data_IF_690638603654
#
_entry.id   IF_690638603654
#
_cell.length_a   1.000
_cell.length_b   1.000
_cell.length_c   1.000
_cell.angle_alpha   90.00
_cell.angle_beta   90.00
_cell.angle_gamma   90.00
#
_symmetry.space_group_name_H-M   'P 1'
#
loop_
_entity.id
_entity.type
_entity.pdbx_description
1 polymer ?
#
# COMPACT_ATOMS: atom_id res chain seq x y z
N UNK A 1 21.31 20.32 -7.08
CA UNK A 1 20.58 19.37 -6.86
C UNK A 1 20.39 19.17 -6.02
N UNK A 2 18.30 19.14 -6.02
CA UNK A 2 17.82 18.73 -4.85
C UNK A 2 17.28 17.17 -4.86
N UNK A 3 16.53 16.82 -5.58
CA UNK A 3 16.16 15.26 -5.84
C UNK A 3 16.73 14.50 -6.89
N UNK A 4 16.73 13.22 -6.76
CA UNK A 4 17.18 12.32 -8.12
C UNK A 4 15.93 11.22 -8.86
N UNK A 5 15.64 11.19 -9.46
CA UNK A 5 14.05 10.85 -9.95
C UNK A 5 14.26 9.57 -10.39
N UNK A 6 13.39 8.26 -10.05
CA UNK A 6 13.00 6.87 -10.12
C UNK A 6 11.64 6.58 -10.54
N UNK A 7 11.20 6.13 -11.64
CA UNK A 7 10.22 5.26 -12.21
C UNK A 7 10.08 3.32 -12.22
N UNK A 8 9.48 3.18 -11.43
CA UNK A 8 9.01 1.61 -11.24
C UNK A 8 7.41 1.73 -11.30
N UNK A 9 7.00 0.34 -12.66
CA UNK A 9 5.49 0.07 -12.41
C UNK A 9 5.98 -1.53 -12.86
N UNK A 10 4.75 -1.88 -11.31
CA UNK A 10 4.08 -3.09 -11.19
C UNK A 10 3.50 -4.20 -12.10
N UNK A 11 3.58 -4.77 -13.03
CA UNK A 11 3.47 -5.61 -13.46
C UNK A 11 3.62 -6.89 -13.89
N UNK A 12 2.25 -8.39 -13.11
CA UNK A 12 2.87 -9.21 -13.01
C UNK A 12 3.08 -10.45 -14.17
N UNK A 13 2.87 -9.69 -15.07
CA UNK A 13 2.89 -10.71 -16.05
C UNK A 13 4.43 -9.90 -17.10
N UNK A 14 4.03 -9.88 -18.80
CA UNK A 14 4.92 -9.32 -19.41
C UNK A 14 4.62 -8.13 -20.16
N UNK A 15 5.56 -7.39 -20.59
CA UNK A 15 4.85 -5.90 -20.83
C UNK A 15 4.26 -5.95 -22.46
N UNK A 16 4.53 -7.64 -23.23
CA UNK A 16 3.71 -7.73 -24.31
C UNK A 16 2.04 -9.10 -24.11
N UNK A 17 1.64 -8.97 -22.73
CA UNK A 17 1.25 -9.57 -22.30
C UNK A 17 0.46 -9.43 -20.49
N UNK A 18 0.30 -8.18 -20.95
CA UNK A 18 -0.86 -8.03 -19.46
C UNK A 18 -1.65 -8.30 -19.73
N UNK A 19 -2.32 -8.80 -18.35
CA UNK A 19 -4.16 -8.95 -17.98
C UNK A 19 -4.82 -7.89 -17.56
N UNK A 20 -6.08 -7.70 -18.09
CA UNK A 20 -7.00 -6.28 -17.31
C UNK A 20 -6.53 -6.37 -16.07
N UNK A 21 -7.00 -5.36 -15.43
CA UNK A 21 -6.98 -4.85 -13.88
C UNK A 21 -7.75 -6.46 -12.72
N UNK A 22 -9.01 -6.80 -13.73
CA UNK A 22 -10.05 -7.13 -13.15
C UNK A 22 -10.13 -8.73 -13.36
N UNK A 23 -8.76 -9.36 -14.09
CA UNK A 23 -8.39 -10.42 -15.02
C UNK A 23 -7.28 -11.02 -14.22
N UNK A 24 -7.21 -11.59 -13.47
CA UNK A 24 -5.91 -12.07 -12.55
C UNK A 24 -6.51 -13.43 -12.04
N UNK A 25 -5.63 -14.81 -11.73
CA UNK A 25 -5.58 -15.85 -11.29
C UNK A 25 -4.59 -15.82 -10.01
N UNK A 26 -4.64 -16.48 -8.85
CA UNK A 26 -3.93 -16.81 -7.65
C UNK A 26 -2.53 -16.57 -8.23
N UNK A 27 -1.85 -17.33 -8.95
CA UNK A 27 -0.53 -16.94 -9.79
C UNK A 27 0.19 -15.80 -9.72
N UNK A 28 -0.97 -15.16 -10.40
CA UNK A 28 -1.03 -13.30 -11.12
C UNK A 28 -1.10 -12.71 -9.72
N UNK A 29 -1.70 -12.82 -8.69
CA UNK A 29 -1.91 -12.10 -7.79
C UNK A 29 -0.71 -12.35 -6.52
N UNK A 30 -0.02 -13.74 -6.70
CA UNK A 30 1.29 -13.20 -6.19
C UNK A 30 2.14 -12.65 -6.53
N UNK A 31 2.33 -12.82 -7.49
CA UNK A 31 3.77 -12.21 -8.97
C UNK A 31 3.54 -10.81 -8.36
N UNK A 32 2.19 -10.03 -8.24
CA UNK A 32 2.26 -9.06 -8.44
C UNK A 32 2.87 -8.54 -6.95
N UNK A 33 2.98 -9.13 -6.10
CA UNK A 33 3.97 -8.40 -4.37
C UNK A 33 4.88 -8.67 -4.76
N UNK A 34 5.55 -10.04 -5.52
CA UNK A 34 6.99 -10.47 -5.76
C UNK A 34 7.51 -9.26 -6.38
N UNK A 35 6.46 -8.32 -7.94
CA UNK A 35 7.34 -7.46 -8.32
C UNK A 35 7.14 -6.27 -7.49
N UNK A 36 5.83 -5.90 -7.03
CA UNK A 36 6.02 -4.30 -6.21
C UNK A 36 7.32 -4.72 -5.13
N UNK A 37 7.67 -5.83 -4.75
CA UNK A 37 8.89 -5.52 -3.48
C UNK A 37 9.94 -5.48 -4.42
N UNK A 38 10.07 -5.48 -5.43
CA UNK A 38 11.68 -4.86 -6.56
C UNK A 38 11.48 -3.18 -6.25
N UNK A 39 10.37 -2.78 -5.56
CA UNK A 39 11.14 -1.32 -5.53
C UNK A 39 11.99 -0.94 -4.66
N UNK A 40 11.63 -2.19 -3.05
CA UNK A 40 12.68 -1.54 -2.23
C UNK A 40 14.39 -1.59 -2.61
N UNK A 41 14.63 -2.95 -3.40
CA UNK A 41 15.44 -3.20 -4.41
C UNK A 41 16.48 -2.18 -4.85
N UNK A 42 15.20 -1.54 -5.68
CA UNK A 42 15.64 -0.08 -6.16
C UNK A 42 15.98 1.11 -5.55
N UNK A 43 15.56 1.03 -4.36
CA UNK A 43 15.52 2.61 -3.70
C UNK A 43 16.70 1.97 -2.97
N UNK A 44 17.13 0.71 -2.26
CA UNK A 44 18.18 0.29 -1.64
C UNK A 44 19.96 0.91 -2.60
N UNK A 45 19.56 0.15 -3.74
CA UNK A 45 20.46 0.43 -4.86
C UNK A 45 20.93 1.82 -5.33
N UNK A 46 19.83 2.44 -5.75
CA UNK A 46 19.99 4.16 -5.63
C UNK A 46 20.73 4.75 -4.53
N UNK A 47 20.23 4.22 -3.26
CA UNK A 47 20.88 4.88 -2.33
C UNK A 47 22.11 4.87 -1.70
N UNK A 48 22.63 3.44 -2.16
CA UNK A 48 23.76 3.24 -2.18
C UNK A 48 24.79 3.65 -2.69
N UNK A 49 24.72 4.05 -4.05
CA UNK A 49 25.25 4.73 -5.33
C UNK A 49 24.99 6.12 -4.52
N UNK A 50 24.06 7.07 -4.33
CA UNK A 50 23.90 7.68 -3.68
C UNK A 50 24.61 8.68 -2.21
N UNK A 51 24.74 8.01 -1.66
CA UNK A 51 25.31 8.04 -0.27
C UNK A 51 26.99 7.90 -0.93
N UNK A 52 27.54 7.16 -1.75
CA UNK A 52 28.65 7.66 -1.87
C UNK A 52 29.54 8.94 -2.53
N UNK A 53 28.31 9.63 -3.08
CA UNK A 53 28.89 11.17 -3.36
C UNK A 53 27.86 12.07 -2.91
N UNK A 54 26.85 11.38 -2.14
CA UNK A 54 26.09 12.36 -1.41
C UNK A 54 26.04 11.75 0.35
N UNK A 55 26.97 11.91 0.71
CA UNK A 55 27.22 11.09 2.43
C UNK A 55 26.64 11.92 3.13
N UNK A 56 25.80 13.39 2.83
CA UNK A 56 25.36 14.08 4.45
C UNK A 56 23.67 13.53 3.65
N UNK A 57 22.99 13.14 2.96
CA UNK A 57 21.94 12.84 2.44
C UNK A 57 21.20 14.45 2.19
N UNK A 58 21.81 15.46 1.77
CA UNK A 58 21.53 16.38 0.98
C UNK A 58 20.33 16.30 -0.44
N UNK A 59 20.30 15.45 -0.98
CA UNK A 59 20.22 14.97 -2.30
C UNK A 59 18.85 13.97 -2.11
N UNK A 60 17.62 14.69 -2.46
CA UNK A 60 16.35 13.53 -2.09
C UNK A 60 16.52 12.26 -3.10
N UNK A 61 16.17 11.38 -2.87
CA UNK A 61 15.10 10.46 -3.92
C UNK A 61 13.64 10.41 -4.25
N UNK A 62 13.60 10.84 -5.18
CA UNK A 62 12.16 10.86 -5.92
C UNK A 62 11.28 9.86 -6.43
N UNK A 63 10.84 9.39 -5.96
CA UNK A 63 9.85 8.11 -6.76
C UNK A 63 8.81 8.78 -7.45
N UNK A 64 8.81 9.44 -8.43
CA UNK A 64 8.15 10.39 -9.50
C UNK A 64 6.83 9.73 -9.83
N UNK A 65 7.39 8.53 -10.65
CA UNK A 65 5.78 7.71 -11.31
C UNK A 65 6.51 6.44 -10.64
N UNK A 66 5.06 5.61 -9.65
CA UNK A 66 4.93 4.45 -9.51
C UNK A 66 3.44 3.91 -9.37
N UNK A 67 3.32 2.91 -10.13
CA UNK A 67 1.97 1.88 -9.52
C UNK A 67 1.59 0.62 -10.34
N UNK A 68 0.59 -0.01 -10.50
CA UNK A 68 0.07 -1.54 -11.19
C UNK A 68 0.22 -0.74 -12.63
N UNK A 69 0.43 -1.79 -13.12
CA UNK A 69 -0.02 -1.00 -14.85
C UNK A 69 -0.54 -2.31 -15.99
N UNK A 70 -1.63 -2.48 -15.78
CA UNK A 70 -2.21 -3.66 -16.96
C UNK A 70 -2.71 -3.49 -18.08
N UNK A 71 -3.32 -4.21 -18.62
CA UNK A 71 -4.42 -3.40 -20.20
C UNK A 71 -5.57 -2.70 -19.85
N UNK A 72 -5.30 -1.77 -21.12
CA UNK A 72 -6.86 -0.75 -20.79
C UNK A 72 -8.22 -1.46 -21.23
N UNK A 73 -9.15 -1.17 -20.39
CA UNK A 73 -10.45 -1.33 -20.60
C UNK A 73 -10.76 -1.54 -21.80
N UNK A 74 -11.45 -2.47 -22.38
CA UNK A 74 -12.45 -2.44 -23.39
C UNK A 74 -12.98 -1.06 -23.35
N UNK A 75 -13.17 -1.06 -25.21
CA UNK A 75 -13.64 0.69 -25.87
C UNK A 75 -13.50 1.29 -25.20
N UNK A 76 -12.59 1.13 -24.55
CA UNK A 76 -11.68 2.69 -24.61
C UNK A 76 -10.28 2.88 -25.40
N UNK A 77 -9.74 4.20 -25.67
CA UNK A 77 -8.70 4.38 -26.67
C UNK A 77 -7.74 3.89 -26.39
N UNK A 78 -6.68 3.00 -26.63
CA UNK A 78 -5.50 2.46 -26.15
C UNK A 78 -4.48 3.48 -25.63
N UNK A 79 -4.48 4.60 -26.11
CA UNK A 79 -3.29 5.56 -25.78
C UNK A 79 -3.66 6.69 -24.47
N UNK A 80 -4.81 6.34 -24.07
CA UNK A 80 -5.62 6.79 -22.74
C UNK A 80 -5.24 6.69 -21.58
N UNK A 81 -4.52 4.94 -21.92
CA UNK A 81 -4.35 4.00 -20.40
C UNK A 81 -5.15 3.92 -19.57
N UNK A 82 -6.49 3.93 -20.00
CA UNK A 82 -7.25 3.69 -19.38
C UNK A 82 -7.85 2.50 -18.87
N UNK A 83 -7.52 1.97 -16.86
CA UNK A 83 -7.79 0.59 -16.37
C UNK A 83 -8.67 0.65 -15.00
N UNK A 84 -9.32 -0.08 -14.82
CA UNK A 84 -9.81 -0.27 -13.47
C UNK A 84 -9.07 -0.77 -12.14
N UNK A 85 -9.12 -0.36 -11.30
CA UNK A 85 -8.53 -0.25 -9.91
C UNK A 85 -9.22 -1.43 -9.26
N UNK A 86 -8.67 -2.36 -8.59
CA UNK A 86 -8.89 -3.60 -7.71
C UNK A 86 -8.50 -3.23 -5.91
N UNK A 87 -9.20 -4.26 -5.55
CA UNK A 87 -8.78 -4.10 -3.83
C UNK A 87 -7.28 -4.97 -3.61
N UNK A 88 -6.60 -5.47 -4.73
CA UNK A 88 -5.15 -5.99 -4.78
C UNK A 88 -4.44 -4.78 -5.33
N UNK A 89 -5.11 -3.66 -6.44
CA UNK A 89 -4.28 -2.70 -6.37
C UNK A 89 -3.97 -1.73 -5.47
N UNK A 90 -4.51 -1.51 -4.32
CA UNK A 90 -5.16 -0.98 -3.13
C UNK A 90 -3.84 -1.74 -2.02
N UNK A 91 -3.77 -2.87 -1.97
CA UNK A 91 -2.91 -4.03 -1.23
C UNK A 91 -1.41 -3.65 -1.76
N UNK A 92 -1.34 -3.58 -3.30
CA UNK A 92 -0.20 -3.00 -3.66
C UNK A 92 0.28 -2.00 -3.32
N UNK A 93 -0.36 -0.85 -3.66
CA UNK A 93 0.05 0.07 -3.25
C UNK A 93 0.05 0.59 -1.44
N UNK A 94 0.04 -0.11 -0.59
CA UNK A 94 0.09 -0.76 0.53
C UNK A 94 1.43 -0.72 0.82
N UNK A 95 1.83 -2.17 -0.06
CA UNK A 95 3.13 -2.28 0.26
C UNK A 95 4.38 -1.53 -0.43
N UNK A 96 3.99 -1.11 -1.28
CA UNK A 96 4.41 0.43 -1.87
C UNK A 96 4.55 1.48 -0.85
N UNK A 97 3.84 1.95 -0.16
CA UNK A 97 3.72 3.24 0.96
C UNK A 97 4.72 2.54 1.95
N UNK A 98 4.62 1.30 2.09
CA UNK A 98 5.15 0.71 3.25
C UNK A 98 6.75 0.56 3.37
N UNK A 99 7.16 0.16 1.86
CA UNK A 99 8.90 0.63 1.31
C UNK A 99 8.70 2.03 1.30
N UNK A 100 8.14 2.62 0.93
CA UNK A 100 8.64 4.30 1.28
C UNK A 100 8.86 5.07 2.60
N UNK A 101 7.97 4.65 3.04
CA UNK A 101 7.60 4.94 4.24
C UNK A 101 9.42 4.81 5.48
N UNK A 102 10.13 3.19 5.12
CA UNK A 102 10.72 2.65 5.50
C UNK A 102 12.24 3.25 5.03
N UNK A 103 12.49 4.21 3.89
CA UNK A 103 13.18 4.80 3.52
C UNK A 103 12.80 6.31 3.53
N UNK A 104 12.25 6.97 4.20
CA UNK A 104 11.79 7.99 4.41
C UNK A 104 13.46 9.35 4.56
N UNK A 105 14.28 8.53 5.15
CA UNK A 105 15.26 9.21 5.39
C UNK A 105 16.12 9.65 4.20
N UNK A 106 15.68 9.19 2.66
CA UNK A 106 15.95 9.49 1.61
C UNK A 106 14.76 9.46 0.29
N UNK A 107 13.99 8.79 0.28
CA UNK A 107 12.61 9.26 -0.42
C UNK A 107 12.15 9.64 0.48
N UNK A 108 11.99 11.30 -0.32
CA UNK A 108 11.34 12.38 0.37
C UNK A 108 9.76 12.75 -0.90
N UNK A 109 9.88 12.15 -2.10
CA UNK A 109 8.50 12.26 -2.54
C UNK A 109 8.40 10.60 -3.74
N UNK A 110 6.95 10.53 -3.39
CA UNK A 110 6.63 9.26 -4.03
C UNK A 110 5.25 9.83 -4.65
N UNK A 111 5.00 9.68 -6.20
CA UNK A 111 3.90 9.93 -6.68
C UNK A 111 3.04 9.04 -7.60
N UNK A 112 2.19 8.42 -7.03
CA UNK A 112 1.55 7.02 -7.50
C UNK A 112 1.05 7.81 -9.37
N UNK A 113 1.02 6.59 -10.30
CA UNK A 113 1.02 7.27 -11.79
C UNK A 113 -0.37 6.79 -12.34
N UNK A 114 -1.84 7.86 -12.39
CA UNK A 114 -1.62 8.70 -11.89
C UNK A 114 -2.88 8.87 -11.58
N UNK A 115 -3.21 9.88 -10.79
CA UNK A 115 -4.48 10.55 -9.99
C UNK A 115 -5.85 10.37 -10.55
N UNK A 116 -6.10 10.59 -12.12
CA UNK A 116 -7.55 10.11 -12.47
C UNK A 116 -7.62 9.55 -13.61
N UNK A 117 -8.55 8.47 -14.15
CA UNK A 117 -8.52 7.82 -15.52
C UNK A 117 -7.42 7.07 -16.17
N UNK A 118 -5.55 7.43 -15.43
CA UNK A 118 -4.76 6.94 -16.24
C UNK A 118 -4.19 5.58 -15.24
N UNK A 119 -3.50 4.71 -15.92
CA UNK A 119 -3.16 3.62 -15.29
C UNK A 119 -3.56 3.49 -13.96
N UNK A 120 -2.93 3.21 -12.54
CA UNK A 120 -2.86 2.83 -11.49
C UNK A 120 -3.71 4.28 -10.39
N UNK A 121 -5.16 4.60 -11.02
CA UNK A 121 -5.90 5.95 -10.71
C UNK A 121 -6.30 5.24 -9.40
N UNK A 122 -6.28 6.66 -8.62
CA UNK A 122 -7.32 6.98 -7.13
C UNK A 122 -8.87 7.32 -7.60
N UNK A 123 -8.64 8.00 -8.61
CA UNK A 123 -10.32 8.54 -9.04
C UNK A 123 -10.65 8.03 -10.51
N UNK A 124 -11.64 7.63 -10.69
CA UNK A 124 -12.34 7.12 -11.76
C UNK A 124 -13.26 8.28 -12.22
N UNK A 125 -13.21 8.90 -13.58
CA UNK A 125 -14.23 10.15 -13.92
C UNK A 125 -15.10 9.30 -15.11
N UNK A 126 -16.58 9.15 -15.19
CA UNK A 126 -17.01 9.44 -16.85
C UNK A 126 -18.61 9.98 -16.84
N UNK A 127 -18.16 11.32 -17.58
CA UNK A 127 -18.73 12.11 -17.66
C UNK A 127 -19.05 13.21 -16.51
N UNK A 128 -20.20 13.28 -15.75
CA UNK A 128 -20.40 14.06 -14.84
C UNK A 128 -20.32 13.39 -13.17
N UNK A 129 -20.08 11.87 -13.22
CA UNK A 129 -19.92 10.86 -12.55
C UNK A 129 -18.41 11.03 -12.35
N UNK A 130 -18.32 10.81 -11.43
CA UNK A 130 -17.09 10.45 -10.64
C UNK A 130 -16.80 9.18 -9.35
N UNK A 131 -16.04 8.14 -9.42
CA UNK A 131 -16.22 6.99 -8.28
C UNK A 131 -14.37 7.43 -7.46
N UNK A 132 -14.27 7.14 -6.13
CA UNK A 132 -13.10 6.56 -5.77
C UNK A 132 -12.97 4.95 -6.13
N UNK A 133 -11.46 4.88 -6.32
CA UNK A 133 -10.90 3.48 -6.28
C UNK A 133 -10.37 2.90 -4.70
N UNK A 134 -10.45 1.46 -5.15
CA UNK A 134 -10.28 0.89 -3.79
C UNK A 134 -8.60 1.78 -3.26
N UNK A 135 -7.64 2.15 -4.44
CA UNK A 135 -6.42 2.65 -4.18
C UNK A 135 -6.77 4.11 -3.27
N UNK A 136 -7.54 4.91 -3.85
CA UNK A 136 -7.96 5.90 -2.68
C UNK A 136 -8.04 6.11 -1.24
N UNK A 137 -8.73 4.68 -1.28
CA UNK A 137 -9.07 3.98 0.28
C UNK A 137 -7.83 3.89 1.12
N UNK A 138 -7.04 3.83 0.06
CA UNK A 138 -5.56 3.42 0.88
C UNK A 138 -4.92 4.16 1.08
N UNK A 139 -4.58 5.53 0.45
CA UNK A 139 -3.81 6.91 0.43
C UNK A 139 -4.68 7.24 1.96
N UNK A 140 -6.06 7.17 2.17
CA UNK A 140 -6.92 7.94 2.33
C UNK A 140 -6.38 7.42 4.48
N UNK A 141 -5.91 6.06 4.26
CA UNK A 141 -5.56 5.44 5.42
C UNK A 141 -3.81 6.02 5.94
N UNK A 142 -3.19 6.05 5.30
CA UNK A 142 -1.82 5.92 5.03
C UNK A 142 -1.38 7.80 5.60
N UNK A 143 -2.34 8.44 5.37
CA UNK A 143 -2.32 10.25 5.06
C UNK A 143 -1.78 10.78 6.55
N UNK A 144 -1.69 9.94 7.40
CA UNK A 144 -1.52 10.33 8.91
C UNK A 144 0.04 10.05 8.86
N UNK A 145 0.63 9.18 8.19
CA UNK A 145 1.76 8.87 8.40
C UNK A 145 2.87 10.16 7.63
N UNK A 146 2.12 11.01 6.94
CA UNK A 146 2.62 12.15 6.17
C UNK A 146 2.88 13.18 7.13
N UNK A 147 4.48 13.53 7.29
CA UNK A 147 4.81 14.94 8.43
C UNK A 147 4.83 14.05 10.07
N UNK A 148 4.79 12.86 9.99
CA UNK A 148 5.09 12.03 11.19
C UNK A 148 6.84 11.39 11.18
N UNK A 149 6.91 10.99 12.39
CA UNK A 149 8.40 10.07 12.74
C UNK A 149 8.02 9.20 12.46
N UNK A 150 8.62 7.98 11.47
CA UNK A 150 8.90 6.91 11.59
C UNK A 150 9.22 6.23 12.69
N UNK A 151 8.28 5.75 13.38
CA UNK A 151 9.00 4.67 14.55
C UNK A 151 9.83 2.90 13.77
N UNK A 152 10.84 3.09 14.40
CA UNK A 152 11.07 1.57 14.19
C UNK A 152 10.20 0.60 14.49
N UNK A 153 10.24 -0.39 14.17
CA UNK A 153 8.91 -1.44 13.98
C UNK A 153 9.70 -3.12 13.84
N UNK A 154 9.14 -4.03 13.81
CA UNK A 154 9.33 -4.98 13.71
C UNK A 154 7.82 -5.81 13.17
N UNK A 155 8.17 -6.81 12.63
CA UNK A 155 6.93 -7.77 12.22
C UNK A 155 7.41 -9.20 12.14
N UNK A 156 6.83 -10.37 12.88
CA UNK A 156 7.08 -11.20 12.51
C UNK A 156 6.01 -12.03 11.33
N UNK A 157 6.12 -12.49 10.28
CA UNK A 157 4.99 -13.02 9.86
C UNK A 157 4.97 -14.47 9.04
N UNK A 158 4.77 -15.07 8.41
CA UNK A 158 4.99 -16.45 7.95
C UNK A 158 5.11 -15.91 5.85
N UNK A 159 5.46 -16.29 5.46
CA UNK A 159 5.63 -16.48 3.46
C UNK A 159 4.40 -17.45 3.37
N UNK A 160 3.43 -16.77 2.39
CA UNK A 160 2.40 -17.44 1.54
C UNK A 160 2.76 -17.17 0.35
N UNK A 161 2.09 -17.70 -0.56
CA UNK A 161 2.00 -17.68 -2.33
C UNK A 161 1.87 -19.05 -2.58
N UNK A 162 2.25 -19.60 -4.06
CA UNK A 162 2.54 -20.77 -4.79
C UNK A 162 3.92 -21.36 -5.16
N UNK A 163 4.27 -21.66 -5.44
CA UNK A 163 5.93 -22.54 -6.12
C UNK A 163 6.70 -21.52 -6.73
N UNK A 164 6.25 -20.86 -7.34
CA UNK A 164 7.35 -19.82 -8.08
C UNK A 164 6.84 -18.07 -7.77
N UNK A 165 6.00 -17.72 -7.05
CA UNK A 165 6.01 -16.71 -6.18
C UNK A 165 5.47 -16.86 -4.78
N UNK A 166 6.64 -16.33 -4.02
CA UNK A 166 6.40 -16.12 -1.92
C UNK A 166 6.49 -15.47 -1.64
N UNK A 167 5.95 -14.43 -0.92
CA UNK A 167 5.97 -13.32 -0.11
C UNK A 167 5.88 -13.26 1.21
N UNK A 168 6.04 -12.25 2.34
CA UNK A 168 5.72 -12.60 3.48
C UNK A 168 3.76 -12.14 3.25
N UNK A 169 3.59 -12.44 4.66
CA UNK A 169 2.26 -11.93 4.45
C UNK A 169 1.75 -11.40 4.76
N UNK A 170 2.40 -10.19 5.84
CA UNK A 170 1.58 -9.28 6.20
C UNK A 170 2.85 -8.10 5.57
N UNK A 171 2.84 -7.04 5.77
CA UNK A 171 3.40 -5.56 5.44
C UNK A 171 2.45 -4.69 6.14
N UNK A 172 3.40 -3.61 7.04
CA UNK A 172 3.10 -2.74 7.92
C UNK A 172 4.38 -1.40 7.70
N UNK A 173 3.59 -0.20 8.38
CA UNK A 173 4.58 0.81 8.71
C UNK A 173 3.66 1.66 9.94
N UNK A 174 4.41 2.02 10.82
CA UNK A 174 4.16 2.76 12.00
C UNK A 174 5.10 4.12 12.33
N UNK A 175 4.19 5.08 12.83
CA UNK A 175 4.96 6.69 13.00
C UNK A 175 4.03 7.41 14.28
N UNK A 176 4.58 7.97 14.76
CA UNK A 176 4.56 8.92 15.83
C UNK A 176 3.91 10.68 15.53
N UNK A 177 3.06 11.02 15.41
CA UNK A 177 2.58 12.19 15.04
C UNK A 177 1.91 13.39 16.30
N UNK A 178 2.53 13.88 16.90
CA UNK A 178 1.56 14.71 17.86
C UNK A 178 1.34 13.82 19.04
N UNK A 179 2.25 12.60 19.54
CA UNK A 179 1.38 11.94 20.47
C UNK A 179 0.75 10.82 20.61
N UNK A 180 0.51 10.72 19.15
CA UNK A 180 -0.68 9.86 18.14
C UNK A 180 0.30 9.11 17.73
N UNK A 181 0.28 7.41 17.89
CA UNK A 181 0.95 6.42 16.99
C UNK A 181 -0.06 5.92 16.41
N UNK A 182 0.30 5.96 14.97
CA UNK A 182 0.13 5.43 13.95
C UNK A 182 0.49 4.03 13.67
N UNK A 183 -0.29 3.06 13.07
CA UNK A 183 -0.18 1.72 12.48
C UNK A 183 -0.62 1.63 11.42
N UNK A 184 -0.39 1.10 10.18
CA UNK A 184 -0.97 0.82 8.84
C UNK A 184 -0.51 -0.78 9.07
N UNK A 185 -1.50 -1.48 8.74
CA UNK A 185 -0.46 -2.84 8.45
C UNK A 185 -1.90 -3.44 7.52
N UNK A 186 -1.31 -4.88 6.21
CA UNK A 186 -1.83 -5.07 5.84
C UNK A 186 -1.82 -6.69 5.53
N UNK A 187 -3.14 -7.82 5.59
CA UNK A 187 -2.73 -9.01 5.13
C UNK A 187 -3.17 -8.93 4.08
N UNK A 188 -2.20 -10.06 3.12
CA UNK A 188 -1.87 -10.03 1.85
C UNK A 188 -2.18 -11.40 1.68
N UNK A 189 -3.01 -12.30 2.81
CA UNK A 189 -3.52 -13.85 2.34
C UNK A 189 -4.91 -13.74 1.45
N UNK A 190 -5.04 -14.64 0.67
CA UNK A 190 -6.55 -14.83 0.02
C UNK A 190 -7.29 -14.89 1.18
N UNK A 191 -7.19 -16.28 1.95
CA UNK A 191 -8.08 -16.87 2.81
C UNK A 191 -7.84 -16.82 4.22
N UNK A 192 -6.56 -16.33 4.90
CA UNK A 192 -6.33 -16.55 6.33
C UNK A 192 -6.62 -14.98 6.83
N UNK A 193 -7.57 -14.79 8.15
CA UNK A 193 -7.10 -14.31 8.61
C UNK A 193 -5.86 -14.43 10.21
N UNK A 194 -6.08 -13.41 10.64
CA UNK A 194 -4.40 -13.41 11.06
C UNK A 194 -4.88 -12.55 12.70
N UNK A 195 -4.56 -12.98 13.55
CA UNK A 195 -4.26 -12.30 14.52
C UNK A 195 -3.06 -11.56 15.08
N UNK A 196 -3.40 -10.56 15.17
CA UNK A 196 -2.15 -9.96 15.27
C UNK A 196 -2.19 -9.26 16.85
N UNK A 197 -0.64 -9.46 17.43
CA UNK A 197 -0.40 -9.20 18.91
C UNK A 197 0.81 -8.44 18.72
N UNK A 198 0.16 -7.06 19.00
CA UNK A 198 1.17 -5.86 18.72
C UNK A 198 1.37 -4.97 20.46
N UNK A 199 3.52 -5.58 20.17
CA UNK A 199 3.81 -5.03 21.65
C UNK A 199 4.35 -3.64 21.37
N UNK A 200 3.87 -2.66 22.26
CA UNK A 200 4.08 -0.75 22.14
C UNK A 200 5.49 -0.58 23.42
N UNK A 201 6.62 -0.46 22.91
CA UNK A 201 7.63 -0.80 23.62
C UNK A 201 8.07 1.10 23.84
N UNK A 202 7.49 1.53 25.39
CA UNK A 202 7.66 2.94 25.56
C UNK A 202 6.89 3.15 25.44
N UNK A 203 5.78 3.50 24.65
CA UNK A 203 4.17 3.97 24.66
C UNK A 203 3.24 3.48 25.40
N UNK A 204 2.48 4.23 26.06
CA UNK A 204 1.36 3.72 26.78
C UNK A 204 -0.05 4.50 26.26
N UNK A 205 -0.85 3.79 25.74
CA UNK A 205 -2.27 4.54 24.92
C UNK A 205 -3.29 4.19 25.74
N UNK A 206 -4.47 5.18 25.45
CA UNK A 206 -5.85 5.13 26.76
C UNK A 206 -6.71 4.90 25.49
N UNK A 207 -6.66 5.71 24.05
CA UNK A 207 -7.45 5.23 23.07
C UNK A 207 -6.92 4.71 21.96
N UNK A 208 -7.78 3.31 22.10
CA UNK A 208 -7.78 3.04 20.51
C UNK A 208 -8.64 3.25 19.12
N UNK A 209 -8.15 3.82 18.40
CA UNK A 209 -9.18 3.85 16.71
C UNK A 209 -8.85 3.04 15.75
N UNK A 210 -9.54 2.11 14.83
CA UNK A 210 -9.46 1.49 14.00
C UNK A 210 -10.32 1.81 12.93
N UNK A 211 -9.65 1.83 11.65
CA UNK A 211 -10.21 1.66 10.39
C UNK A 211 -9.94 0.16 9.30
N UNK A 212 -10.84 -0.16 8.70
CA UNK A 212 -10.16 -1.36 8.25
C UNK A 212 -10.88 -1.38 6.84
N UNK A 213 -10.35 -1.35 5.36
CA UNK A 213 -10.55 -1.44 4.28
C UNK A 213 -10.14 -3.25 3.75
N UNK A 214 -11.66 -3.63 3.30
CA UNK A 214 -11.52 -5.50 3.47
C UNK A 214 -12.59 -5.77 2.59
N UNK A 215 -12.11 -6.34 1.47
CA UNK A 215 -13.11 -6.90 0.27
C UNK A 215 -12.42 -7.78 -0.49
N UNK A 216 -13.06 -8.83 -1.12
CA UNK A 216 -12.11 -9.86 -1.95
C UNK A 216 -11.46 -9.15 -3.21
N UNK A 217 -10.62 -9.82 -3.52
CA UNK A 217 -9.15 -9.17 -3.70
C UNK A 217 -9.22 -8.92 -5.49
N UNK A 218 -10.61 -9.70 -6.06
CA UNK A 218 -10.99 -8.63 -6.90
C UNK A 218 -12.20 -7.83 -7.10
N UNK A 219 -12.64 -7.47 -6.18
CA UNK A 219 -13.58 -6.55 -5.88
C UNK A 219 -13.18 -4.77 -6.07
N UNK A 220 -14.24 -4.46 -6.83
CA UNK A 220 -13.61 -2.98 -7.31
C UNK A 220 -14.90 -2.14 -7.27
N UNK A 221 -14.99 -0.88 -7.25
CA UNK A 221 -15.79 0.37 -7.30
C UNK A 221 -16.39 0.48 -9.02
N UNK A 222 -17.46 0.71 -9.50
CA UNK A 222 -18.28 1.19 -10.43
C UNK A 222 -18.82 2.16 -10.51
N UNK A 223 -19.65 2.90 -11.26
CA UNK A 223 -20.15 3.79 -11.75
C UNK A 223 -21.66 3.81 -11.00
N UNK A 224 -22.25 2.31 -10.89
CA UNK A 224 -23.27 1.97 -10.55
C UNK A 224 -23.35 1.19 -8.76
N UNK A 225 -22.15 0.80 -8.44
CA UNK A 225 -22.08 0.23 -7.17
C UNK A 225 -20.36 1.06 -6.30
N UNK A 226 -20.46 2.12 -6.21
CA UNK A 226 -19.55 3.25 -6.21
C UNK A 226 -18.71 3.05 -4.75
N UNK A 227 -19.70 2.46 -3.77
CA UNK A 227 -18.95 2.31 -2.40
C UNK A 227 -19.44 0.87 -2.11
N UNK A 228 -18.99 -0.16 -3.10
CA UNK A 228 -18.94 -1.65 -2.88
C UNK A 228 -17.20 -1.86 -1.85
N UNK A 229 -16.17 -1.00 -2.30
CA UNK A 229 -14.95 -1.50 -1.58
C UNK A 229 -14.78 0.33 -0.91
N UNK A 230 -15.38 0.16 0.74
CA UNK A 230 -14.97 1.50 1.22
C UNK A 230 -14.21 0.54 2.42
N UNK A 231 -13.43 2.30 3.11
CA UNK A 231 -13.48 1.64 4.97
C UNK A 231 -14.34 1.52 5.66
N UNK A 232 -14.31 0.79 6.64
CA UNK A 232 -15.10 0.49 7.96
C UNK A 232 -14.56 0.43 9.02
N UNK A 233 -15.25 0.78 10.34
CA UNK A 233 -14.33 0.72 11.41
C UNK A 233 -13.72 -0.55 12.03
N UNK A 234 -12.98 -0.75 12.47
CA UNK A 234 -12.32 -1.89 12.63
C UNK A 234 -12.54 -2.80 14.44
N UNK A 235 -13.14 -3.59 14.07
CA UNK A 235 -13.97 -3.81 15.48
C UNK A 235 -13.21 -4.78 16.29
N UNK A 236 -13.06 -5.31 17.94
CA UNK A 236 -12.44 -5.89 18.35
C UNK A 236 -10.89 -5.73 18.68
N UNK A 237 -10.63 -4.34 18.31
CA UNK A 237 -9.31 -3.82 18.58
C UNK A 237 -9.08 -3.97 20.50
N UNK A 238 -8.27 -4.08 20.92
CA UNK A 238 -8.24 -3.88 22.45
C UNK A 238 -6.85 -3.86 23.03
N UNK A 239 -6.91 -3.23 24.26
CA UNK A 239 -5.62 -3.50 25.20
C UNK A 239 -5.45 -4.59 25.39
N UNK A 240 -3.84 -4.59 25.29
CA UNK A 240 -2.96 -5.68 26.29
C UNK A 240 -2.45 -5.46 27.54
N UNK A 241 -1.60 -6.14 28.52
CA UNK A 241 -0.70 -5.73 28.99
C UNK A 241 0.42 -5.02 28.67
N UNK A 242 0.72 -5.07 27.22
CA UNK A 242 2.25 -4.91 26.79
C UNK A 242 1.97 -4.23 25.76
N UNK A 243 0.82 -4.03 24.91
CA UNK A 243 0.14 -2.79 23.44
C UNK A 243 -1.45 -3.67 23.58
N UNK A 244 -1.67 -3.53 22.58
CA UNK A 244 -2.62 -4.16 21.56
C UNK A 244 -3.10 -5.64 20.60
N UNK A 245 -3.98 -6.06 20.84
CA UNK A 245 -4.90 -6.97 19.68
C UNK A 245 -5.74 -7.06 18.79
N UNK A 246 -5.93 -7.66 17.83
CA UNK A 246 -6.95 -6.92 16.96
C UNK A 246 -6.96 -8.36 15.92
N UNK A 247 -7.81 -8.56 15.32
CA UNK A 247 -8.01 -9.61 13.78
C UNK A 247 -7.70 -9.10 12.71
N UNK A 248 -7.42 -9.48 11.74
CA UNK A 248 -6.92 -8.65 10.51
C UNK A 248 -7.74 -9.52 9.77
N UNK A 249 -8.63 -9.75 8.89
CA UNK A 249 -9.08 -10.32 7.60
C UNK A 249 -8.56 -10.32 6.40
N UNK A 250 -8.25 -11.48 5.94
CA UNK A 250 -7.74 -11.91 4.88
C UNK A 250 -8.34 -10.57 3.15
N UNK A 251 -7.41 -10.24 2.94
CA UNK A 251 -6.88 -9.02 1.82
C UNK A 251 -8.05 -8.02 2.13
N UNK A 252 -6.93 -7.51 3.12
CA UNK A 252 -7.26 -6.03 4.20
C UNK A 252 -6.58 -5.35 4.46
N UNK A 253 -6.57 -3.70 4.98
CA UNK A 253 -5.72 -3.11 4.94
C UNK A 253 -6.15 -2.20 6.53
N UNK A 254 -5.50 -2.54 7.63
CA UNK A 254 -6.05 -1.75 8.88
C UNK A 254 -5.01 -0.52 9.02
N UNK A 255 -5.65 0.78 9.54
CA UNK A 255 -4.92 1.89 9.89
C UNK A 255 -5.46 1.77 11.50
N UNK A 256 -4.45 1.67 12.20
CA UNK A 256 -5.04 1.81 13.52
C UNK A 256 -4.14 3.01 14.28
N UNK A 257 -4.78 3.76 15.18
CA UNK A 257 -4.46 5.27 15.71
C UNK A 257 -4.63 4.81 17.41
N UNK A 258 -3.22 5.29 18.01
CA UNK A 258 -3.38 4.99 19.60
C UNK A 258 -2.49 6.61 20.16
N UNK A 259 -3.69 7.18 20.64
CA UNK A 259 -3.34 8.00 21.91
C UNK A 259 -3.20 7.96 23.21
N UNK A 260 -2.15 8.45 23.78
CA UNK A 260 -2.12 8.53 25.51
C UNK A 260 -2.44 9.10 26.03
N UNK A 261 -2.80 9.48 27.38
CA UNK A 261 -3.50 10.53 28.16
C UNK A 261 -2.67 11.81 28.29
#
# INVERSE_FOLDING_TARGET
MDGISLHYYTQPNTWDHKKRATEFDVSDYYRGFVRARRMEELIEKHCEIMSRYDPRHEIGLVVDEWGAWYEVEPGTHPAFLYQQGTKRDALLAAVQLDIFNRHADRVVMANLAQMVNVIHSIILTEGDRMLLTPTYHTFALYKEHQDAQLLDSWLETEEIGDEESRILNMSHTASMKNGVLTLTISNLSLEQSEQIDCYLLGFYGTTIKGRLLQADCAAHNTFEAAQQVKPRELQGAAFTDSGLKFMLPPCSIAQITVSGS
#
